data_IF_220142551419
#
_entry.id   IF_220142551419
#
_cell.length_a   1.000
_cell.length_b   1.000
_cell.length_c   1.000
_cell.angle_alpha   90.00
_cell.angle_beta   90.00
_cell.angle_gamma   90.00
#
_symmetry.space_group_name_H-M   'P 1'
#
loop_
_entity.id
_entity.type
_entity.pdbx_description
1 polymer ?
#
# COMPACT_ATOMS: atom_id res chain seq x y z
N UNK A 1 13.41 -24.41 20.21
CA UNK A 1 12.92 -23.53 19.24
C UNK A 1 14.27 -24.35 18.21
N UNK A 2 13.78 -25.44 17.59
CA UNK A 2 14.32 -26.46 16.49
C UNK A 2 14.83 -25.56 15.26
N UNK A 3 16.32 -25.41 14.99
CA UNK A 3 16.76 -24.64 13.81
C UNK A 3 16.13 -24.67 12.41
N UNK A 4 16.13 -23.58 11.67
CA UNK A 4 15.34 -23.50 10.21
C UNK A 4 15.91 -24.81 9.31
N UNK A 5 15.85 -25.71 8.68
CA UNK A 5 16.39 -26.51 7.48
C UNK A 5 17.41 -25.46 6.76
N UNK A 6 18.36 -26.12 6.41
CA UNK A 6 19.29 -24.99 5.47
C UNK A 6 18.44 -24.50 4.23
N UNK A 7 17.66 -25.64 3.65
CA UNK A 7 16.98 -25.01 2.31
C UNK A 7 16.17 -23.78 2.73
N UNK A 8 15.13 -23.32 3.64
CA UNK A 8 14.48 -22.94 4.17
C UNK A 8 15.33 -21.43 4.61
N UNK A 9 16.31 -21.46 5.64
CA UNK A 9 17.18 -20.59 5.30
C UNK A 9 17.67 -19.51 4.05
N UNK A 10 17.91 -20.76 2.89
CA UNK A 10 18.59 -20.41 1.51
C UNK A 10 17.07 -19.71 0.63
N UNK A 11 15.92 -20.30 1.06
CA UNK A 11 14.28 -19.61 0.19
C UNK A 11 14.31 -18.60 0.68
N UNK A 12 14.18 -18.53 2.59
CA UNK A 12 14.01 -16.96 3.08
C UNK A 12 14.94 -15.90 2.57
N UNK A 13 16.39 -16.47 2.17
CA UNK A 13 17.20 -15.15 1.55
C UNK A 13 16.80 -14.79 0.06
N UNK A 14 16.61 -15.62 -0.79
CA UNK A 14 15.91 -15.53 -2.11
C UNK A 14 14.58 -14.51 -2.24
N UNK A 15 13.85 -14.84 -1.20
CA UNK A 15 12.26 -14.18 -1.20
C UNK A 15 12.52 -12.84 -0.53
N UNK A 16 13.42 -12.66 0.33
CA UNK A 16 14.08 -11.25 0.85
C UNK A 16 14.43 -10.45 -0.15
N UNK A 17 15.20 -10.85 -1.21
CA UNK A 17 16.44 -10.36 -1.80
C UNK A 17 14.65 -10.27 -2.96
N UNK A 18 14.23 -10.98 -3.62
CA UNK A 18 12.83 -10.46 -4.57
C UNK A 18 12.30 -9.54 -3.70
N UNK A 19 11.69 -9.42 -2.98
CA UNK A 19 10.85 -8.49 -2.07
C UNK A 19 11.30 -6.77 -2.03
N UNK A 20 12.58 -6.76 -1.92
CA UNK A 20 13.47 -5.75 -1.84
C UNK A 20 13.28 -5.69 -3.03
N UNK A 21 13.74 -6.14 -4.76
CA UNK A 21 12.94 -5.64 -5.86
C UNK A 21 11.76 -5.14 -6.19
N UNK A 22 11.05 -5.90 -5.36
CA UNK A 22 9.64 -5.69 -5.74
C UNK A 22 9.29 -4.16 -5.07
N UNK A 23 9.56 -3.93 -3.89
CA UNK A 23 9.68 -2.93 -2.99
C UNK A 23 10.28 -1.72 -4.11
N UNK A 24 11.25 -1.67 -4.45
CA UNK A 24 12.30 -0.37 -5.22
C UNK A 24 11.50 -0.83 -6.86
N UNK A 25 10.76 -1.63 -7.18
CA UNK A 25 10.41 -0.96 -8.59
C UNK A 25 8.84 -0.49 -8.04
N UNK A 26 7.94 -0.95 -7.12
CA UNK A 26 7.02 0.10 -6.56
C UNK A 26 7.24 1.37 -6.38
N UNK A 27 8.25 2.16 -5.52
CA UNK A 27 8.42 3.47 -5.16
C UNK A 27 9.23 3.75 -6.62
N UNK A 28 9.64 3.17 -7.39
CA UNK A 28 10.37 3.56 -8.84
C UNK A 28 9.20 4.13 -9.79
N UNK A 29 8.01 3.86 -9.56
CA UNK A 29 6.97 3.55 -10.26
C UNK A 29 5.69 4.42 -9.96
N UNK A 30 6.37 5.24 -8.42
CA UNK A 30 4.84 5.88 -7.80
C UNK A 30 3.73 5.16 -7.93
N UNK A 31 3.83 3.52 -7.44
CA UNK A 31 3.15 2.28 -6.78
C UNK A 31 2.91 2.09 -5.67
N UNK A 32 1.57 2.14 -5.15
CA UNK A 32 1.42 1.18 -3.68
C UNK A 32 0.86 0.12 -3.98
N UNK A 33 1.56 -1.00 -2.77
CA UNK A 33 0.66 -2.36 -2.93
C UNK A 33 -0.07 -1.76 -1.63
N UNK A 34 -1.38 -2.29 -1.44
CA UNK A 34 -1.94 -1.95 -0.26
C UNK A 34 -3.51 -3.49 -0.20
N UNK A 35 -3.77 -4.07 1.19
CA UNK A 35 -4.84 -5.06 1.01
C UNK A 35 -6.13 -4.50 1.06
N UNK A 36 -6.90 -5.10 0.38
CA UNK A 36 -8.48 -4.53 0.25
C UNK A 36 -9.40 -5.20 1.42
N UNK A 37 -9.91 -3.86 1.80
CA UNK A 37 -11.11 -3.69 3.00
C UNK A 37 -11.90 -4.81 3.09
N UNK A 38 -12.41 -5.41 1.61
CA UNK A 38 -13.09 -6.39 1.12
C UNK A 38 -12.37 -7.45 0.57
N UNK A 39 -12.24 -8.79 1.54
CA UNK A 39 -11.58 -10.10 0.69
C UNK A 39 -9.81 -10.30 1.02
N UNK A 40 -9.33 -9.63 1.94
CA UNK A 40 -8.18 -9.49 1.80
C UNK A 40 -7.23 -9.61 0.25
N UNK A 41 -7.39 -9.07 -0.73
CA UNK A 41 -6.61 -9.20 -1.54
C UNK A 41 -5.70 -7.62 -1.69
N UNK A 42 -4.36 -8.28 -2.46
CA UNK A 42 -3.66 -7.13 -2.68
C UNK A 42 -3.91 -6.67 -3.44
N UNK A 43 -4.02 -5.26 -3.62
CA UNK A 43 -3.81 -4.74 -5.25
C UNK A 43 -2.57 -3.88 -5.41
N UNK A 44 -2.57 -3.54 -6.49
CA UNK A 44 -1.70 -2.93 -7.01
C UNK A 44 -2.03 -1.21 -7.50
N UNK A 45 -1.87 -0.03 -6.99
CA UNK A 45 -2.33 1.27 -7.29
C UNK A 45 -1.19 1.79 -8.10
N UNK A 46 -1.36 3.27 -8.84
CA UNK A 46 -0.77 4.25 -8.43
C UNK A 46 -0.83 4.83 -7.30
N UNK A 47 -0.15 6.20 -7.33
CA UNK A 47 -0.31 7.08 -5.48
C UNK A 47 -1.42 7.55 -5.35
N UNK A 48 -1.73 8.58 -6.71
CA UNK A 48 -2.23 9.12 -6.77
C UNK A 48 -3.83 8.70 -7.22
N UNK A 49 -4.27 7.38 -7.07
CA UNK A 49 -5.42 7.06 -7.76
C UNK A 49 -6.15 7.33 -6.83
N UNK A 50 -5.88 6.73 -5.77
CA UNK A 50 -6.79 7.39 -3.95
C UNK A 50 -7.02 8.58 -3.75
N UNK A 51 -6.43 9.37 -3.99
CA UNK A 51 -6.86 10.84 -4.08
C UNK A 51 -7.77 11.37 -4.71
N UNK A 52 -7.42 10.33 -6.22
CA UNK A 52 -8.63 10.88 -7.25
C UNK A 52 -10.24 9.82 -7.19
N UNK A 53 -10.23 8.78 -6.43
CA UNK A 53 -11.12 8.08 -6.35
C UNK A 53 -11.85 9.37 -4.45
N UNK A 54 -11.14 9.33 -3.45
CA UNK A 54 -11.54 10.37 -2.46
C UNK A 54 -12.39 11.52 -3.03
N UNK A 55 -11.60 11.89 -4.08
CA UNK A 55 -12.23 13.75 -4.70
C UNK A 55 -13.43 12.91 -5.41
N UNK A 56 -13.36 11.66 -6.40
CA UNK A 56 -14.82 11.44 -7.34
C UNK A 56 -16.08 11.03 -6.46
N UNK A 57 -15.73 10.65 -4.95
CA UNK A 57 -16.90 9.46 -4.00
C UNK A 57 -16.90 11.21 -3.63
N UNK A 58 -16.55 12.25 -2.79
CA UNK A 58 -16.92 13.45 -2.44
C UNK A 58 -17.67 14.31 -2.88
N UNK A 59 -17.29 14.63 -4.74
CA UNK A 59 -18.01 15.45 -5.50
C UNK A 59 -19.48 14.47 -6.25
N UNK A 60 -19.33 13.37 -5.76
CA UNK A 60 -20.56 12.55 -6.42
C UNK A 60 -21.93 12.26 -4.84
N UNK A 61 -21.23 12.10 -3.46
CA UNK A 61 -22.07 12.23 -2.37
C UNK A 61 -22.41 13.35 -1.04
N UNK A 62 -20.90 14.47 -2.26
CA UNK A 62 -21.36 15.28 -0.85
C UNK A 62 -20.94 14.83 0.90
N UNK A 63 -20.53 13.70 0.70
CA UNK A 63 -20.04 13.09 1.66
C UNK A 63 -19.06 13.61 3.40
N UNK A 64 -18.11 14.06 2.66
CA UNK A 64 -17.14 15.59 3.31
C UNK A 64 -17.32 17.02 2.78
N UNK A 65 -16.97 17.80 3.66
CA UNK A 65 -16.09 18.64 3.01
C UNK A 65 -14.62 18.92 3.46
N UNK A 66 -13.74 19.06 2.56
CA UNK A 66 -12.36 19.41 2.67
C UNK A 66 -11.74 20.89 3.56
N UNK A 67 -11.53 20.41 5.37
CA UNK A 67 -11.16 21.69 5.99
C UNK A 67 -10.31 22.41 5.29
N UNK A 68 -9.83 23.49 5.22
CA UNK A 68 -8.92 24.87 4.72
C UNK A 68 -7.58 25.05 5.64
N UNK A 69 -8.09 24.76 7.08
CA UNK A 69 -7.21 24.33 8.27
C UNK A 69 -7.53 23.26 8.88
N UNK A 70 -6.46 22.77 10.33
CA UNK A 70 -6.73 22.12 10.90
C UNK A 70 -7.45 22.50 12.18
N UNK A 71 -8.59 21.90 12.46
CA UNK A 71 -9.78 22.03 13.51
C UNK A 71 -9.65 21.63 15.04
N UNK A 72 -8.31 21.13 15.03
CA UNK A 72 -7.82 20.70 16.13
C UNK A 72 -6.38 21.52 16.39
N UNK A 73 -5.86 21.90 16.01
CA UNK A 73 -4.88 23.33 16.33
C UNK A 73 -5.19 24.83 16.46
N UNK A 74 -6.20 25.22 17.33
CA UNK A 74 -6.62 26.21 17.95
C UNK A 74 -6.47 26.16 19.81
#
# INVERSE_FOLDING_TARGET
MAPLPFIEHVRAQRDLQTMKLIRRKLKKNKLLLRETDKGGNLYVAHINEFEEKAIEYRVKTGAYEELSSSPIEE
#
